data_IF_130432487799
#
_entry.id   IF_130432487799
#
_cell.length_a   1.000
_cell.length_b   1.000
_cell.length_c   1.000
_cell.angle_alpha   90.00
_cell.angle_beta   90.00
_cell.angle_gamma   90.00
#
_symmetry.space_group_name_H-M   'P 1'
#
loop_
_entity.id
_entity.type
_entity.pdbx_description
1 polymer ?
#
# COMPACT_ATOMS: atom_id res chain seq x y z
N UNK A 1 0.72 -14.59 -8.88
CA UNK A 1 2.08 -14.32 -9.08
C UNK A 1 3.02 -15.01 -8.28
N UNK A 2 4.17 -15.08 -9.03
CA UNK A 2 5.45 -15.35 -8.67
C UNK A 2 6.01 -14.97 -7.37
N UNK A 3 6.95 -15.30 -6.40
CA UNK A 3 8.01 -15.00 -5.21
C UNK A 3 8.80 -14.42 -6.01
N UNK A 4 9.30 -12.99 -5.49
CA UNK A 4 10.55 -11.83 -5.80
C UNK A 4 11.27 -12.57 -4.76
N UNK A 5 12.28 -13.27 -4.51
CA UNK A 5 13.11 -13.85 -3.10
C UNK A 5 14.47 -13.20 -2.89
N UNK A 6 14.41 -12.62 -1.91
CA UNK A 6 16.02 -12.48 -1.11
C UNK A 6 16.00 -10.98 -1.57
N UNK A 7 15.27 -9.92 -1.53
CA UNK A 7 14.88 -8.59 -1.84
C UNK A 7 15.39 -7.82 -0.63
N UNK A 8 16.01 -6.91 -0.92
CA UNK A 8 17.25 -6.17 0.04
C UNK A 8 15.44 -4.72 0.10
N UNK A 9 15.19 -4.98 1.44
CA UNK A 9 14.09 -4.49 1.84
C UNK A 9 14.45 -3.58 3.02
N UNK A 10 13.90 -2.14 2.89
CA UNK A 10 14.15 -1.21 3.92
C UNK A 10 12.76 -0.31 4.79
N UNK A 11 12.80 0.01 5.49
CA UNK A 11 11.92 0.82 6.01
C UNK A 11 11.92 2.29 5.56
N UNK A 12 10.84 2.76 5.27
CA UNK A 12 10.24 4.19 4.93
C UNK A 12 9.11 4.36 5.80
N UNK A 13 8.46 5.87 6.14
CA UNK A 13 7.11 6.01 6.80
C UNK A 13 6.40 7.55 6.17
N UNK A 14 5.53 7.32 5.84
CA UNK A 14 4.63 8.64 5.75
C UNK A 14 4.98 9.62 6.65
N UNK A 15 5.39 11.09 5.80
CA UNK A 15 5.66 12.41 6.85
C UNK A 15 6.67 12.23 7.21
N UNK A 16 8.32 11.02 6.78
CA UNK A 16 9.68 11.23 6.66
C UNK A 16 9.90 12.56 5.89
N UNK A 17 10.77 13.43 6.82
CA UNK A 17 11.27 15.03 6.37
C UNK A 17 12.68 14.42 5.72
N UNK A 18 13.35 15.40 4.61
CA UNK A 18 13.58 15.40 3.83
C UNK A 18 14.88 15.21 4.27
N UNK A 19 15.95 14.21 3.82
CA UNK A 19 17.02 14.15 4.17
C UNK A 19 18.32 14.13 2.48
N UNK A 20 19.54 14.07 3.09
CA UNK A 20 20.62 14.23 1.73
C UNK A 20 20.55 12.87 1.34
N UNK A 21 19.74 12.15 1.25
CA UNK A 21 19.49 10.31 0.77
C UNK A 21 18.29 10.28 0.56
N UNK A 22 17.17 11.28 0.75
CA UNK A 22 15.60 11.00 0.45
C UNK A 22 15.84 12.32 0.10
N UNK A 23 15.58 12.81 -0.99
CA UNK A 23 15.15 14.23 -1.78
C UNK A 23 13.82 14.87 -1.30
N UNK A 24 12.93 13.60 -1.51
CA UNK A 24 11.49 14.03 -1.28
C UNK A 24 10.85 13.72 -0.32
N UNK A 25 10.16 14.46 0.57
CA UNK A 25 9.80 14.13 1.94
C UNK A 25 8.77 13.36 1.90
N UNK A 26 8.11 12.05 2.26
CA UNK A 26 7.26 10.81 2.51
C UNK A 26 6.11 11.97 2.66
N UNK A 27 5.74 13.31 2.85
CA UNK A 27 4.82 14.08 3.13
C UNK A 27 3.51 13.84 1.41
N UNK A 28 4.19 13.58 0.72
CA UNK A 28 3.66 13.49 -0.96
C UNK A 28 3.92 12.00 -0.65
N UNK A 29 2.87 11.08 -1.60
CA UNK A 29 3.59 9.81 -2.26
C UNK A 29 3.39 9.79 -4.12
N UNK A 30 3.96 9.16 -4.40
CA UNK A 30 3.19 8.92 -6.30
C UNK A 30 2.02 8.95 -6.52
N UNK A 31 1.02 8.73 -5.79
CA UNK A 31 -0.10 8.54 -5.78
C UNK A 31 -0.82 10.04 -4.69
N UNK A 32 -0.52 10.17 -4.24
CA UNK A 32 -1.31 11.31 -3.24
C UNK A 32 -0.37 12.70 -3.14
N UNK A 33 -0.87 13.94 -3.30
CA UNK A 33 -0.15 14.60 -3.37
C UNK A 33 0.01 15.54 -1.53
N UNK A 34 -0.78 14.89 -0.82
CA UNK A 34 -1.08 15.05 1.08
C UNK A 34 -1.50 13.72 1.46
N UNK A 35 -0.43 13.11 1.18
CA UNK A 35 0.03 11.51 1.93
C UNK A 35 -0.08 11.88 3.54
N UNK A 36 0.62 12.61 3.80
CA UNK A 36 0.97 12.52 5.52
C UNK A 36 -0.67 13.47 6.04
N UNK A 37 -0.96 13.91 5.33
CA UNK A 37 -2.43 14.51 5.77
C UNK A 37 -3.54 13.54 5.65
N UNK A 38 -3.99 12.41 4.27
CA UNK A 38 -4.25 11.91 4.34
C UNK A 38 -4.47 10.01 5.15
N UNK A 39 -2.94 10.27 5.44
CA UNK A 39 -2.87 8.89 6.68
C UNK A 39 -3.50 9.38 7.99
N UNK A 40 -3.63 11.13 8.38
CA UNK A 40 -3.79 11.35 9.16
C UNK A 40 -2.95 12.00 10.67
N UNK A 41 -1.27 11.54 10.07
CA UNK A 41 -0.57 12.57 10.87
C UNK A 41 0.96 11.69 10.32
N UNK A 42 1.87 11.82 11.24
CA UNK A 42 3.18 11.44 11.07
C UNK A 42 3.32 10.03 11.58
N UNK A 43 3.62 9.05 10.58
CA UNK A 43 3.74 7.50 11.32
C UNK A 43 5.46 7.38 11.56
N UNK A 44 4.79 7.28 12.63
CA UNK A 44 5.97 7.95 13.33
C UNK A 44 7.14 5.75 13.59
N UNK A 45 8.21 6.13 13.17
CA UNK A 45 9.00 4.74 13.12
C UNK A 45 9.12 4.38 14.37
N UNK A 46 9.54 5.13 15.48
CA UNK A 46 9.70 4.43 16.84
C UNK A 46 9.36 3.58 17.56
N UNK A 47 9.88 2.01 17.76
CA UNK A 47 8.92 1.84 18.28
C UNK A 47 8.25 1.82 19.79
N UNK A 48 9.12 2.67 20.21
CA UNK A 48 8.18 3.22 21.46
C UNK A 48 6.71 4.31 21.57
N UNK A 49 6.85 4.32 20.15
CA UNK A 49 5.87 5.54 20.05
C UNK A 49 5.18 4.76 19.47
N UNK A 50 4.63 3.16 19.09
CA UNK A 50 3.85 2.42 18.32
C UNK A 50 3.30 1.58 19.32
N UNK A 51 1.94 1.26 19.25
CA UNK A 51 1.07 0.16 19.85
C UNK A 51 0.02 -0.60 18.38
N UNK A 52 0.15 -1.57 19.05
CA UNK A 52 -1.02 -2.64 17.84
C UNK A 52 -0.44 -1.88 15.97
N UNK A 53 0.90 -1.68 15.66
CA UNK A 53 1.60 -1.56 14.45
C UNK A 53 0.95 -0.25 14.42
N UNK A 54 0.10 0.91 15.32
CA UNK A 54 0.32 2.25 14.31
C UNK A 54 0.50 3.01 15.45
N UNK A 55 0.82 4.38 14.93
CA UNK A 55 1.64 5.67 15.76
C UNK A 55 0.52 5.74 17.24
N UNK A 56 1.01 5.87 18.50
CA UNK A 56 0.29 6.10 19.48
C UNK A 56 -0.51 7.23 19.32
N UNK A 57 -0.60 8.79 18.66
CA UNK A 57 -0.65 9.76 18.86
C UNK A 57 -2.34 10.22 18.08
N UNK A 58 -2.70 9.25 16.90
CA UNK A 58 -3.56 9.12 16.34
C UNK A 58 -4.04 7.95 15.73
N UNK A 59 -5.57 7.57 15.20
CA UNK A 59 -5.59 6.16 14.55
C UNK A 59 -5.45 6.85 13.09
N UNK A 60 -4.71 5.74 12.53
CA UNK A 60 -4.96 5.97 10.82
C UNK A 60 -5.84 6.09 10.07
N UNK A 61 -6.21 7.18 8.92
CA UNK A 61 -7.17 7.11 8.10
C UNK A 61 -6.95 6.54 6.83
N UNK A 62 -5.45 5.71 6.94
CA UNK A 62 -5.29 4.79 5.19
C UNK A 62 -4.44 3.73 6.19
N UNK A 63 -4.65 2.65 5.57
CA UNK A 63 -4.08 1.73 6.11
C UNK A 63 -2.78 1.70 6.66
N UNK A 64 -2.24 1.20 7.77
CA UNK A 64 -0.86 1.17 8.21
C UNK A 64 0.19 0.24 7.96
N UNK A 65 -0.63 -0.86 7.08
CA UNK A 65 0.33 -1.58 6.20
C UNK A 65 0.22 -1.18 4.74
N UNK A 66 1.40 -0.50 4.92
CA UNK A 66 1.84 -0.07 3.48
C UNK A 66 2.98 -0.02 2.55
N UNK A 67 3.62 -0.38 1.62
CA UNK A 67 4.72 -0.59 0.68
C UNK A 67 5.39 0.04 -0.14
N UNK A 68 6.08 0.29 -0.87
CA UNK A 68 6.84 0.94 -2.30
C UNK A 68 6.86 0.13 -3.00
N UNK A 69 6.92 0.01 -4.77
CA UNK A 69 7.80 -0.95 -4.87
C UNK A 69 8.41 0.33 -6.35
N UNK A 70 9.25 -0.12 -7.60
CA UNK A 70 9.93 0.87 -7.95
C UNK A 70 9.11 0.79 -9.23
N UNK A 71 8.14 1.20 -9.02
CA UNK A 71 7.47 1.57 -10.40
C UNK A 71 5.94 2.76 -10.28
N UNK A 72 6.07 3.67 -11.03
CA UNK A 72 5.18 4.87 -11.11
C UNK A 72 4.33 4.69 -12.06
N UNK A 73 3.28 3.94 -12.16
CA UNK A 73 1.90 4.38 -13.50
C UNK A 73 1.12 5.39 -14.53
N UNK A 74 1.55 6.34 -13.49
CA UNK A 74 1.46 7.68 -13.94
C UNK A 74 2.81 8.06 -14.93
N UNK A 75 1.96 9.20 -15.37
CA UNK A 75 2.95 10.52 -16.09
C UNK A 75 2.37 11.77 -16.30
N UNK A 76 2.83 12.51 -15.92
CA UNK A 76 2.70 14.30 -16.00
C UNK A 76 1.27 14.36 -17.16
N UNK A 77 0.79 13.91 -18.07
CA UNK A 77 -0.53 13.58 -18.12
C UNK A 77 -0.53 11.96 -18.65
N UNK A 78 -2.33 11.41 -18.02
CA UNK A 78 -2.59 9.92 -18.28
C UNK A 78 -1.47 8.84 -17.24
N UNK A 79 -1.18 7.65 -18.20
CA UNK A 79 -0.17 6.93 -17.71
C UNK A 79 0.79 6.83 -18.21
N UNK A 80 2.09 6.38 -18.23
CA UNK A 80 3.13 5.95 -18.84
C UNK A 80 3.43 5.11 -19.56
N UNK A 81 3.39 5.27 -21.11
CA UNK A 81 3.28 4.49 -22.65
C UNK A 81 3.37 3.06 -22.43
N UNK A 82 4.51 2.59 -21.31
CA UNK A 82 4.71 0.61 -21.19
C UNK A 82 3.71 0.63 -20.30
N UNK A 83 2.87 1.06 -19.30
CA UNK A 83 1.99 0.68 -18.14
C UNK A 83 0.78 -0.20 -19.15
N UNK A 84 0.41 0.24 -20.17
CA UNK A 84 -0.96 -1.04 -20.48
C UNK A 84 -0.59 -1.99 -20.77
N UNK A 85 1.22 -2.31 -21.28
CA UNK A 85 1.03 -3.41 -22.11
C UNK A 85 1.85 -4.77 -20.66
N UNK A 86 2.49 -4.10 -19.49
CA UNK A 86 3.42 -4.15 -18.58
C UNK A 86 2.67 -4.17 -17.69
N UNK A 87 1.91 -3.62 -16.86
CA UNK A 87 0.85 -3.57 -15.47
C UNK A 87 -0.13 -4.88 -15.93
N UNK A 88 -0.01 -6.04 -15.13
CA UNK A 88 -0.66 -7.29 -15.58
C UNK A 88 -2.58 -6.80 -14.90
N UNK A 89 -2.81 -6.21 -15.13
CA UNK A 89 -3.87 -5.67 -13.99
C UNK A 89 -4.72 -4.65 -15.29
N UNK A 90 -3.73 -3.67 -15.95
CA UNK A 90 -4.32 -2.73 -16.19
C UNK A 90 -5.43 -2.18 -16.95
N UNK A 91 -5.96 -3.47 -17.87
CA UNK A 91 -7.17 -2.97 -18.35
C UNK A 91 -8.35 -3.15 -17.24
N UNK A 92 -8.99 -3.87 -16.24
CA UNK A 92 -9.42 -4.45 -15.04
C UNK A 92 -9.39 -3.03 -14.20
N UNK A 93 -8.66 -2.47 -14.19
CA UNK A 93 -7.98 -1.48 -12.93
C UNK A 93 -8.27 -0.20 -13.47
N UNK A 94 -8.70 0.34 -14.88
CA UNK A 94 -7.89 1.37 -15.77
C UNK A 94 -9.73 2.13 -15.23
N UNK A 95 -9.39 3.22 -14.66
CA UNK A 95 -10.49 4.62 -14.27
C UNK A 95 -10.61 5.38 -14.65
N UNK A 96 -9.76 6.02 -16.01
CA UNK A 96 -9.58 7.10 -16.75
C UNK A 96 -8.09 7.41 -16.75
N UNK A 97 -7.66 8.27 -17.43
CA UNK A 97 -6.56 8.95 -17.42
C UNK A 97 -5.97 9.73 -16.14
N UNK A 98 -4.89 9.42 -15.74
CA UNK A 98 -4.04 9.41 -14.23
C UNK A 98 -4.64 9.32 -13.43
N UNK A 99 -5.44 8.26 -13.24
CA UNK A 99 -5.76 7.56 -12.35
C UNK A 99 -5.37 6.24 -12.28
N UNK A 100 -3.75 6.17 -11.08
CA UNK A 100 -3.38 4.79 -10.76
C UNK A 100 -3.78 3.26 -10.93
N UNK A 101 -3.24 2.67 -11.50
CA UNK A 101 -3.90 1.17 -11.35
C UNK A 101 -2.83 0.20 -10.94
N UNK A 102 -2.18 1.08 -10.04
CA UNK A 102 -1.03 0.24 -9.03
C UNK A 102 -1.42 0.70 -7.70
N UNK A 103 -1.50 2.05 -7.82
CA UNK A 103 -2.40 1.68 -6.02
C UNK A 103 -3.12 1.51 -5.29
N UNK A 104 -2.68 0.52 -4.15
CA UNK A 104 -4.27 0.14 -3.51
C UNK A 104 -3.74 -1.08 -3.42
N UNK A 105 -2.92 -1.53 -4.43
CA UNK A 105 -2.96 -3.28 -4.82
C UNK A 105 -2.15 -4.04 -3.61
N UNK A 106 -2.87 -5.42 -3.37
CA UNK A 106 -2.43 -6.04 -2.54
C UNK A 106 -0.67 -6.53 -2.30
N UNK A 107 0.15 -6.93 -1.83
CA UNK A 107 1.50 -7.67 -1.77
C UNK A 107 1.40 -8.25 -0.51
N UNK A 108 1.52 -9.78 -0.63
CA UNK A 108 2.18 -10.31 0.69
C UNK A 108 3.70 -10.39 0.54
N UNK A 109 4.56 -10.10 1.62
CA UNK A 109 5.55 -9.90 2.14
C UNK A 109 6.23 -11.16 3.37
N UNK A 110 7.12 -12.05 2.98
CA UNK A 110 7.02 -12.67 4.18
C UNK A 110 8.74 -12.89 4.36
N UNK A 111 9.32 -13.24 6.03
CA UNK A 111 10.54 -13.07 6.24
C UNK A 111 10.59 -14.73 7.05
N UNK A 112 11.17 -15.61 6.82
CA UNK A 112 10.91 -16.92 7.87
C UNK A 112 10.12 -17.40 7.60
N UNK A 113 9.37 -17.81 8.59
CA UNK A 113 7.48 -18.54 8.66
C UNK A 113 6.90 -17.32 8.75
N UNK A 114 6.82 -15.79 8.77
CA UNK A 114 6.13 -15.20 8.51
C UNK A 114 5.84 -14.25 7.63
N UNK A 115 4.31 -14.36 7.54
CA UNK A 115 3.42 -13.38 6.07
C UNK A 115 3.05 -12.59 6.92
N UNK A 116 2.93 -11.58 6.17
CA UNK A 116 2.00 -9.96 6.26
C UNK A 116 1.94 -9.54 4.68
N UNK A 117 0.99 -8.75 4.92
CA UNK A 117 0.16 -7.94 3.20
C UNK A 117 0.20 -6.87 3.71
N UNK A 118 0.38 -5.73 2.71
CA UNK A 118 0.37 -4.28 2.76
C UNK A 118 0.15 -3.79 1.16
N UNK A 119 -0.90 -2.92 1.01
CA UNK A 119 -1.36 -2.12 0.01
C UNK A 119 0.12 -1.26 -0.35
N UNK A 120 -0.06 -1.13 -1.68
CA UNK A 120 0.83 -1.02 -2.58
C UNK A 120 0.36 1.14 -2.53
N UNK A 121 1.00 1.74 -2.22
CA UNK A 121 1.30 3.27 -1.65
C UNK A 121 2.04 4.16 -2.27
N UNK A 122 3.19 3.90 -2.48
CA UNK A 122 4.36 4.92 -3.01
C UNK A 122 5.15 3.75 -4.51
N UNK A 123 6.06 4.89 -4.98
CA UNK A 123 6.97 4.09 -5.91
C UNK A 123 8.16 4.56 -5.21
N UNK A 124 9.06 3.43 -5.12
CA UNK A 124 10.56 3.88 -4.73
C UNK A 124 11.00 2.28 -4.76
N UNK A 125 11.87 2.22 -3.92
CA UNK A 125 13.25 2.71 -3.64
C UNK A 125 14.08 3.44 -4.79
N UNK A 126 14.43 4.63 -5.16
CA UNK A 126 15.38 5.23 -5.89
C UNK A 126 15.07 5.56 -6.87
N UNK A 127 13.83 4.31 -7.92
CA UNK A 127 13.70 4.77 -9.38
C UNK A 127 11.84 4.65 -8.85
N UNK A 128 11.09 5.28 -10.43
CA UNK A 128 9.78 5.20 -10.10
C UNK A 128 9.60 4.35 -11.78
N UNK A 129 10.47 3.70 -12.70
CA UNK A 129 10.28 3.43 -13.47
C UNK A 129 10.79 1.60 -13.61
N UNK A 130 10.86 0.89 -12.76
CA UNK A 130 11.89 0.17 -12.74
C UNK A 130 10.63 -1.54 -12.99
N UNK A 131 9.44 -1.48 -14.02
CA UNK A 131 9.00 -2.22 -14.58
C UNK A 131 9.51 -3.92 -14.84
N UNK A 132 10.50 -3.65 -15.32
CA UNK A 132 11.26 -5.19 -15.42
C UNK A 132 11.40 -5.76 -14.67
N UNK A 133 11.82 -5.29 -13.32
CA UNK A 133 11.61 -5.76 -11.92
C UNK A 133 10.61 -6.28 -11.46
N UNK A 134 9.75 -4.90 -11.31
CA UNK A 134 7.95 -5.00 -10.55
C UNK A 134 7.05 -6.12 -10.82
N UNK A 135 7.22 -6.12 -12.57
CA UNK A 135 6.33 -6.81 -13.24
C UNK A 135 6.86 -8.45 -14.28
N UNK A 136 8.32 -8.10 -14.72
CA UNK A 136 9.27 -8.62 -15.52
C UNK A 136 9.51 -9.90 -14.26
N UNK A 137 10.75 -9.94 -14.85
CA UNK A 137 11.82 -11.49 -14.32
C UNK A 137 13.28 -10.78 -14.03
N UNK A 138 13.72 -9.52 -13.99
CA UNK A 138 14.55 -9.13 -13.24
C UNK A 138 14.62 -9.12 -11.60
N UNK A 139 15.90 -8.78 -11.15
CA UNK A 139 16.43 -8.39 -9.83
C UNK A 139 16.51 -7.15 -10.01
N UNK A 140 16.64 -6.40 -8.57
CA UNK A 140 17.42 -5.17 -7.97
C UNK A 140 18.76 -5.23 -8.32
N UNK A 141 19.49 -4.56 -8.75
CA UNK A 141 21.05 -4.70 -9.15
C UNK A 141 21.09 -3.64 -8.17
N UNK A 142 22.70 -4.31 -7.07
CA UNK A 142 23.06 -3.88 -5.82
C UNK A 142 23.74 -2.49 -6.00
N UNK A 143 24.01 -2.29 -7.37
CA UNK A 143 24.65 -0.80 -7.82
C UNK A 143 23.90 0.52 -7.14
N UNK A 144 22.49 0.43 -6.71
CA UNK A 144 21.75 1.68 -6.90
C UNK A 144 21.09 1.39 -5.39
N UNK A 145 21.50 2.31 -4.43
CA UNK A 145 20.96 1.85 -2.78
C UNK A 145 20.70 0.93 -1.99
N UNK A 146 22.26 0.15 -2.20
CA UNK A 146 22.26 -1.30 -1.90
C UNK A 146 21.44 -2.33 -2.34
N UNK A 147 20.38 -2.34 -3.03
CA UNK A 147 19.88 -3.09 -3.93
C UNK A 147 18.82 -3.06 -3.25
N UNK A 148 18.02 -2.09 -2.89
CA UNK A 148 16.88 -2.29 -2.32
C UNK A 148 15.82 -2.23 -3.42
N UNK A 149 15.03 -3.11 -3.13
CA UNK A 149 13.33 -3.42 -4.05
C UNK A 149 11.98 -3.45 -3.63
N UNK A 150 12.26 -3.01 -2.24
CA UNK A 150 11.24 -2.61 -1.85
C UNK A 150 11.23 -2.36 -0.68
N UNK A 151 9.96 -1.11 -0.13
CA UNK A 151 9.97 -0.33 0.86
C UNK A 151 8.74 -0.21 1.54
N UNK A 152 9.07 -1.01 3.13
CA UNK A 152 7.90 -1.42 3.92
C UNK A 152 7.67 -0.36 4.71
N UNK A 153 6.12 -0.26 5.46
CA UNK A 153 6.14 0.65 6.83
C UNK A 153 6.81 0.34 7.62
N UNK A 154 6.41 1.18 8.90
CA UNK A 154 7.01 0.58 10.61
C UNK A 154 5.69 -0.57 10.62
N UNK A 155 4.39 -0.59 10.62
CA UNK A 155 3.60 -1.87 10.26
C UNK A 155 3.99 -2.92 10.02
N UNK A 156 4.22 -3.24 8.77
CA UNK A 156 5.10 -4.28 8.47
C UNK A 156 6.62 -4.54 9.09
N UNK A 157 7.22 -3.92 9.18
CA UNK A 157 8.60 -3.92 9.87
C UNK A 157 7.96 -4.50 11.11
N UNK A 158 7.29 -3.83 12.32
CA UNK A 158 7.28 -4.43 13.80
C UNK A 158 6.59 -5.61 13.44
N UNK A 159 5.57 -6.08 12.09
CA UNK A 159 4.76 -7.92 11.89
C UNK A 159 6.14 -8.27 12.13
N UNK A 160 6.97 -7.92 11.04
CA UNK A 160 7.87 -9.13 10.59
C UNK A 160 9.43 -9.32 11.58
N UNK A 161 9.42 -8.74 12.28
CA UNK A 161 10.54 -8.20 13.70
C UNK A 161 11.46 -7.74 12.41
N UNK A 162 11.74 -7.16 11.21
CA UNK A 162 12.70 -6.40 10.60
C UNK A 162 13.36 -5.39 11.17
N UNK A 163 14.82 -5.11 10.82
CA UNK A 163 15.73 -4.32 11.22
C UNK A 163 15.80 -3.34 10.11
N UNK A 164 16.04 -2.30 9.92
CA UNK A 164 15.78 -1.14 9.06
C UNK A 164 16.33 -1.30 7.57
N UNK A 165 17.60 -2.87 7.02
CA UNK A 165 17.74 -3.12 6.30
C UNK A 165 17.34 -4.43 6.51
N UNK A 166 17.21 -5.45 5.73
CA UNK A 166 16.75 -6.39 6.03
C UNK A 166 16.56 -6.91 4.22
N UNK A 167 16.05 -8.72 4.78
CA UNK A 167 15.74 -9.25 3.43
C UNK A 167 14.54 -10.35 3.53
N UNK A 168 13.71 -10.05 2.64
CA UNK A 168 12.47 -10.46 2.52
C UNK A 168 12.11 -11.25 1.38
N UNK A 169 10.84 -11.68 0.89
CA UNK A 169 10.43 -12.17 -0.37
C UNK A 169 8.75 -11.31 -0.18
N UNK A 170 8.35 -10.85 -1.41
CA UNK A 170 7.50 -10.60 -2.01
C UNK A 170 6.97 -11.14 -3.23
N UNK A 171 5.13 -10.90 -3.22
CA UNK A 171 4.49 -10.86 -4.62
C UNK A 171 3.11 -10.39 -4.30
N UNK A 172 2.78 -10.32 -5.88
CA UNK A 172 1.08 -9.51 -5.59
C UNK A 172 0.59 -10.80 -5.47
N UNK A 173 -0.74 -10.19 -4.80
CA UNK A 173 -1.67 -11.13 -4.24
C UNK A 173 -2.61 -10.66 -4.84
N UNK A 174 -4.32 -10.54 -5.38
CA UNK A 174 -5.95 -10.91 -5.15
C UNK A 174 -5.80 -10.85 -3.76
N UNK A 175 -7.03 -9.98 -3.35
CA UNK A 175 -7.75 -9.51 -2.49
C UNK A 175 -8.30 -10.85 -1.91
N UNK A 176 -8.46 -11.38 -2.44
CA UNK A 176 -9.78 -12.78 -2.43
C UNK A 176 -8.39 -14.02 -1.95
N UNK A 177 -6.82 -14.12 -1.77
CA UNK A 177 -6.14 -14.76 -1.15
C UNK A 177 -5.39 -13.84 -0.11
N UNK A 178 -5.62 -12.65 0.63
CA UNK A 178 -5.37 -11.76 1.97
C UNK A 178 -6.20 -12.20 2.83
N UNK A 179 -5.70 -13.16 3.80
CA UNK A 179 -6.50 -13.46 4.87
C UNK A 179 -6.65 -12.25 5.84
N UNK A 180 -8.08 -12.64 6.87
CA UNK A 180 -8.02 -11.09 7.76
C UNK A 180 -6.58 -11.37 9.15
N UNK A 181 -5.80 -10.23 9.50
CA UNK A 181 -5.20 -9.81 10.38
C UNK A 181 -4.83 -8.54 10.55
N UNK A 182 -3.57 -8.12 11.23
CA UNK A 182 -3.52 -6.83 11.72
C UNK A 182 -3.81 -5.74 10.69
N UNK A 183 -3.41 -6.19 9.06
CA UNK A 183 -3.63 -5.62 7.97
C UNK A 183 -5.18 -5.31 7.54
N UNK A 184 -5.87 -5.53 8.53
CA UNK A 184 -7.35 -5.45 8.05
C UNK A 184 -8.18 -4.80 8.72
N UNK A 185 -7.85 -4.35 9.86
CA UNK A 185 -8.59 -3.55 10.56
C UNK A 185 -8.76 -2.08 10.46
N UNK A 186 -7.65 -1.22 9.77
CA UNK A 186 -7.58 0.75 9.48
C UNK A 186 -7.56 0.26 7.84
N UNK A 187 -7.56 1.76 7.97
CA UNK A 187 -7.94 2.80 6.58
C UNK A 187 -9.22 3.01 5.71
N UNK A 188 -9.59 4.12 5.30
CA UNK A 188 -10.67 4.14 4.38
C UNK A 188 -10.27 3.44 3.08
N UNK A 189 -8.63 3.16 2.85
CA UNK A 189 -8.67 2.77 1.32
C UNK A 189 -8.54 1.12 1.10
N UNK A 190 -8.74 1.01 2.77
CA UNK A 190 -8.54 -0.31 3.28
C UNK A 190 -9.68 -0.90 2.62
N UNK A 191 -9.89 -2.58 1.29
CA UNK A 191 -10.64 -3.10 0.81
C UNK A 191 -11.27 -3.87 1.98
N UNK A 192 -10.88 -4.69 3.27
CA UNK A 192 -11.93 -4.71 4.17
C UNK A 192 -12.57 -3.92 4.66
N UNK A 193 -11.95 -2.61 4.92
CA UNK A 193 -12.84 -2.21 5.15
C UNK A 193 -14.05 -1.43 4.91
N UNK A 194 -13.47 -1.17 3.67
CA UNK A 194 -14.55 -0.69 2.68
C UNK A 194 -15.43 -1.61 2.49
N UNK A 195 -15.33 -3.21 2.19
CA UNK A 195 -16.01 -4.05 2.41
C UNK A 195 -17.31 -4.46 3.76
N UNK A 196 -16.74 -4.57 4.59
CA UNK A 196 -17.30 -4.36 5.61
C UNK A 196 -18.45 -3.61 6.06
N UNK A 197 -17.90 -1.92 5.55
CA UNK A 197 -18.75 -1.39 5.29
C UNK A 197 -20.02 -0.92 4.23
N UNK A 198 -19.84 -1.54 3.32
CA UNK A 198 -20.62 -1.93 2.00
C UNK A 198 -21.74 -2.80 2.79
N UNK A 199 -21.39 -4.01 3.36
CA UNK A 199 -21.72 -4.76 3.79
C UNK A 199 -23.26 -4.69 4.87
N UNK A 200 -22.23 -3.77 5.94
CA UNK A 200 -23.66 -3.22 7.16
C UNK A 200 -24.61 -2.35 6.57
N UNK A 201 -23.95 -1.63 5.51
CA UNK A 201 -24.73 -0.46 4.42
C UNK A 201 -26.07 -1.26 4.04
N UNK A 202 -25.90 -2.27 3.35
CA UNK A 202 -26.84 -3.23 2.67
C UNK A 202 -28.06 -3.95 3.74
N UNK A 203 -27.22 -4.77 4.92
CA UNK A 203 -28.10 -4.93 5.38
C UNK A 203 -28.86 -3.83 6.42
N UNK A 204 -28.45 -2.73 6.76
CA UNK A 204 -29.21 -1.90 7.61
C UNK A 204 -30.03 -1.18 6.48
N UNK A 205 -29.99 -1.20 5.08
CA UNK A 205 -31.09 -0.84 3.92
C UNK A 205 -32.29 -1.93 4.07
N UNK A 206 -32.37 -3.04 4.16
CA UNK A 206 -33.31 -3.86 4.07
C UNK A 206 -33.81 -4.38 5.28
N UNK A 207 -33.33 -3.73 6.46
CA UNK A 207 -34.25 -3.82 7.65
C UNK A 207 -34.86 -2.40 7.98
N UNK A 208 -34.86 -1.45 7.35
CA UNK A 208 -35.94 -0.59 7.24
C UNK A 208 -37.45 -0.75 6.78
N UNK A 209 -38.37 -0.73 7.66
CA UNK A 209 -39.78 -0.93 7.19
C UNK A 209 -40.22 0.21 6.42
N UNK A 210 -40.64 -0.82 5.64
CA UNK A 210 -41.57 0.34 4.15
C UNK A 210 -42.50 1.16 5.02
N UNK A 211 -42.73 2.53 4.97
CA UNK A 211 -43.20 3.11 5.48
C UNK A 211 -44.84 2.95 4.17
N UNK A 212 -46.09 2.66 4.91
CA UNK A 212 -47.07 2.69 4.58
C UNK A 212 -47.75 4.31 4.55
N UNK A 213 -47.73 4.43 3.34
CA UNK A 213 -48.57 5.67 3.24
C UNK A 213 -50.41 5.40 3.44
N UNK A 214 -50.44 5.37 4.30
CA UNK A 214 -51.85 5.64 4.49
C UNK A 214 -52.90 7.11 4.37
N UNK A 215 -53.08 6.32 2.95
CA UNK A 215 -54.22 7.33 1.92
C UNK A 215 -55.57 7.27 2.96
N UNK A 216 -55.74 8.44 4.19
CA UNK A 216 -56.75 9.33 5.07
C UNK A 216 -58.21 9.84 3.67
N UNK A 217 -58.84 8.89 3.87
CA UNK A 217 -60.25 9.68 2.76
C UNK A 217 -60.50 11.20 2.92
#
# INVERSE_FOLDING_TARGET
>A
YRWKKNIVTTVFWIGEKPSANNPVPNRVSSWDKNWSRSYGGFDDPNPAHRSNYIPVKFTPRQNPFYCALPYNDKAAIGHRREAPRVVPWFKEAYQGPGVSTCKDRWVAIRKGNRTVYAQWEDAGPFRTDYWQYVFGNDHPKTTLNRGAGLDVSPAVRDYLGLSQTDVTDWRFVEFTEVPRGPWSTLGENNTFVISDRKTGSDLAQVSKPAENHAIAP
#
